data_IF_796278418715
#
_entry.id   IF_796278418715
#
_cell.length_a   1.000
_cell.length_b   1.000
_cell.length_c   1.000
_cell.angle_alpha   90.00
_cell.angle_beta   90.00
_cell.angle_gamma   90.00
#
_symmetry.space_group_name_H-M   'P 1'
#
loop_
_entity.id
_entity.type
_entity.pdbx_description
1 polymer ?
#
# COMPACT_ATOMS: atom_id res chain seq x y z
N UNK A 1 -6.51 -79.19 -8.63
CA UNK A 1 -7.59 -78.04 -7.35
C UNK A 1 -7.26 -77.33 -8.43
N UNK A 2 -8.61 -76.43 -9.22
CA UNK A 2 -8.17 -75.41 -10.07
C UNK A 2 -9.36 -74.18 -9.95
N UNK A 3 -9.05 -72.95 -9.09
CA UNK A 3 -9.70 -71.96 -8.51
C UNK A 3 -10.07 -71.45 -9.82
N UNK A 4 -11.12 -71.35 -10.60
CA UNK A 4 -11.52 -70.41 -11.31
C UNK A 4 -12.03 -69.12 -10.87
N UNK A 5 -11.68 -68.09 -11.25
CA UNK A 5 -12.55 -67.10 -10.38
C UNK A 5 -13.10 -66.37 -11.55
N UNK A 6 -13.94 -66.33 -11.69
CA UNK A 6 -15.12 -65.77 -12.48
C UNK A 6 -15.23 -64.03 -12.12
N UNK A 7 -14.48 -63.58 -12.98
CA UNK A 7 -14.79 -62.12 -13.22
C UNK A 7 -16.40 -61.66 -13.68
N UNK A 8 -17.80 -61.78 -12.74
CA UNK A 8 -18.81 -61.46 -12.94
C UNK A 8 -18.61 -59.82 -13.65
N UNK A 9 -18.60 -59.80 -15.04
CA UNK A 9 -18.68 -57.99 -15.59
C UNK A 9 -20.45 -58.06 -15.49
N UNK A 10 -20.56 -57.77 -14.38
CA UNK A 10 -22.36 -57.21 -14.02
C UNK A 10 -21.76 -55.46 -13.71
N UNK A 11 -21.90 -54.00 -14.80
CA UNK A 11 -21.72 -52.91 -14.12
C UNK A 11 -21.32 -52.21 -15.22
N UNK A 12 -21.58 -52.07 -16.80
CA UNK A 12 -20.83 -51.51 -17.85
C UNK A 12 -21.34 -50.15 -18.21
N UNK A 13 -22.06 -49.48 -17.42
CA UNK A 13 -22.62 -48.82 -17.86
C UNK A 13 -22.67 -47.02 -16.46
N UNK A 14 -22.12 -47.38 -15.61
CA UNK A 14 -22.52 -46.78 -14.40
C UNK A 14 -20.89 -46.43 -13.94
N UNK A 15 -19.68 -47.04 -14.47
CA UNK A 15 -18.25 -46.65 -14.83
C UNK A 15 -17.97 -45.31 -15.27
N UNK A 16 -18.95 -45.33 -16.64
CA UNK A 16 -18.35 -44.37 -17.58
C UNK A 16 -19.15 -42.95 -17.40
N UNK A 17 -20.32 -43.07 -16.95
CA UNK A 17 -21.13 -41.60 -16.27
C UNK A 17 -20.17 -41.39 -15.00
N UNK A 18 -20.14 -42.04 -14.32
CA UNK A 18 -18.95 -41.49 -12.93
C UNK A 18 -17.42 -40.57 -13.76
N UNK A 19 -16.90 -41.59 -14.54
CA UNK A 19 -15.83 -41.05 -15.23
C UNK A 19 -15.75 -39.75 -16.27
N UNK A 20 -16.82 -39.99 -16.94
CA UNK A 20 -17.59 -38.31 -17.82
C UNK A 20 -17.79 -37.23 -16.81
N UNK A 21 -18.04 -38.00 -15.17
CA UNK A 21 -18.35 -36.58 -14.45
C UNK A 21 -17.04 -36.28 -13.94
N UNK A 22 -16.17 -37.11 -13.53
CA UNK A 22 -15.00 -36.63 -12.92
C UNK A 22 -14.30 -36.22 -13.91
N UNK A 23 -14.22 -36.67 -15.36
CA UNK A 23 -13.15 -35.63 -16.48
C UNK A 23 -14.03 -34.49 -16.23
N UNK A 24 -15.81 -34.04 -16.81
CA UNK A 24 -16.10 -32.39 -16.48
C UNK A 24 -15.63 -31.86 -15.10
N UNK A 25 -15.50 -32.39 -13.84
CA UNK A 25 -15.55 -32.07 -12.75
C UNK A 25 -13.88 -31.03 -12.84
N UNK A 26 -12.82 -32.25 -13.33
CA UNK A 26 -11.44 -31.56 -13.64
C UNK A 26 -10.71 -30.65 -14.34
N UNK A 27 -11.82 -30.63 -15.53
CA UNK A 27 -11.60 -29.34 -16.40
C UNK A 27 -12.30 -28.08 -15.87
N UNK A 28 -12.95 -28.48 -15.09
CA UNK A 28 -13.94 -27.15 -14.40
C UNK A 28 -12.66 -26.72 -13.32
N UNK A 29 -12.39 -27.78 -12.33
CA UNK A 29 -12.16 -26.79 -11.52
C UNK A 29 -10.48 -26.44 -11.93
N UNK A 30 -9.91 -27.09 -13.25
CA UNK A 30 -8.68 -26.36 -13.45
C UNK A 30 -8.91 -25.04 -14.70
N UNK A 31 -10.19 -25.25 -14.93
CA UNK A 31 -10.09 -23.93 -16.07
C UNK A 31 -10.16 -22.53 -14.62
N UNK A 32 -11.19 -22.91 -13.50
CA UNK A 32 -11.26 -22.05 -12.50
C UNK A 32 -9.91 -21.73 -11.72
N UNK A 33 -8.63 -22.59 -11.83
CA UNK A 33 -7.59 -22.35 -11.27
C UNK A 33 -7.10 -21.37 -12.16
N UNK A 34 -7.00 -21.94 -13.45
CA UNK A 34 -6.00 -20.71 -14.18
C UNK A 34 -6.65 -19.15 -14.43
N UNK A 35 -8.19 -19.40 -14.09
CA UNK A 35 -9.40 -17.95 -13.93
C UNK A 35 -8.57 -17.34 -12.72
N UNK A 36 -8.27 -18.30 -11.79
CA UNK A 36 -8.00 -17.56 -10.23
C UNK A 36 -6.87 -17.11 -10.33
N UNK A 37 -5.77 -18.29 -10.96
CA UNK A 37 -4.14 -17.57 -11.20
C UNK A 37 -4.01 -15.91 -11.71
N UNK A 38 -5.04 -16.22 -12.75
CA UNK A 38 -4.75 -14.45 -14.07
C UNK A 38 -5.35 -13.55 -12.66
N UNK A 39 -6.69 -13.59 -12.33
CA UNK A 39 -6.63 -12.85 -11.41
C UNK A 39 -6.09 -12.18 -10.14
N UNK A 40 -5.14 -13.64 -9.52
CA UNK A 40 -4.28 -13.09 -8.48
C UNK A 40 -3.05 -12.66 -9.14
N UNK A 41 -2.95 -12.80 -10.62
CA UNK A 41 -1.56 -12.77 -10.85
C UNK A 41 -1.39 -10.66 -11.49
N UNK A 42 -2.70 -10.76 -11.77
CA UNK A 42 -3.68 -9.07 -11.57
C UNK A 42 -3.64 -7.80 -10.44
N UNK A 43 -3.80 -8.39 -9.53
CA UNK A 43 -4.09 -8.59 -8.51
C UNK A 43 -2.50 -8.08 -7.80
N UNK A 44 -1.84 -9.14 -7.71
CA UNK A 44 -0.42 -9.03 -6.97
C UNK A 44 0.22 -8.39 -8.07
N UNK A 45 0.40 -7.90 -9.37
CA UNK A 45 1.15 -6.72 -10.20
C UNK A 45 0.51 -5.45 -9.37
N UNK A 46 -0.63 -5.25 -9.09
CA UNK A 46 -1.50 -4.05 -8.62
C UNK A 46 -0.52 -3.80 -7.42
N UNK A 47 -0.57 -4.60 -6.69
CA UNK A 47 0.11 -4.27 -5.26
C UNK A 47 1.50 -4.30 -5.22
N UNK A 48 2.31 -4.76 -5.91
CA UNK A 48 3.96 -4.95 -6.28
C UNK A 48 3.57 -3.29 -6.91
N UNK A 49 2.94 -2.46 -7.68
CA UNK A 49 3.20 -1.25 -8.24
C UNK A 49 2.65 0.10 -7.20
N UNK A 50 1.73 -0.07 -6.81
CA UNK A 50 1.02 0.63 -5.44
C UNK A 50 2.34 0.53 -4.54
N UNK A 51 3.21 -0.91 -3.95
CA UNK A 51 4.53 -0.68 -3.02
C UNK A 51 5.42 -0.20 -3.34
N UNK A 52 5.80 -0.58 -4.80
CA UNK A 52 7.02 0.35 -5.25
C UNK A 52 6.94 1.77 -5.38
N UNK A 53 5.61 2.36 -5.97
CA UNK A 53 5.32 3.90 -5.81
C UNK A 53 4.99 4.22 -4.37
N UNK A 54 5.42 3.78 -3.23
CA UNK A 54 4.87 4.00 -1.68
C UNK A 54 6.60 3.88 -1.58
N UNK A 55 7.65 3.24 -1.49
CA UNK A 55 8.57 3.17 -1.41
C UNK A 55 9.67 4.25 -2.37
N UNK A 56 8.89 4.61 -3.34
CA UNK A 56 9.68 5.74 -4.35
C UNK A 56 8.96 7.17 -3.62
N UNK A 57 8.28 7.55 -2.96
CA UNK A 57 7.81 8.54 -2.48
C UNK A 57 8.44 9.04 -0.95
N UNK A 58 8.41 7.39 0.11
CA UNK A 58 9.24 7.29 1.19
C UNK A 58 10.60 7.85 0.75
N UNK A 59 11.70 7.33 -0.49
CA UNK A 59 12.09 7.74 -0.45
C UNK A 59 12.78 9.63 -1.09
N UNK A 60 12.09 9.80 -1.59
CA UNK A 60 11.43 11.36 -2.27
C UNK A 60 11.47 12.00 -0.88
N UNK A 61 10.77 11.80 -0.01
CA UNK A 61 10.80 12.09 1.72
C UNK A 61 11.76 12.58 2.49
N UNK A 62 12.52 10.95 2.24
CA UNK A 62 13.96 10.93 3.18
C UNK A 62 14.70 12.07 2.47
N UNK A 63 15.14 12.56 1.02
CA UNK A 63 15.69 13.22 0.66
C UNK A 63 15.84 14.49 0.67
N UNK A 64 14.30 14.62 0.77
CA UNK A 64 13.96 16.49 1.29
C UNK A 64 14.07 16.22 2.86
N UNK A 65 14.51 15.52 3.67
CA UNK A 65 14.29 15.92 5.17
C UNK A 65 15.91 16.21 5.13
N UNK A 66 16.62 15.35 4.29
CA UNK A 66 18.31 15.37 4.55
C UNK A 66 18.48 16.47 4.22
N UNK A 67 17.65 17.46 2.99
CA UNK A 67 18.21 18.44 2.58
C UNK A 67 17.64 19.40 3.78
N UNK A 68 16.26 19.46 4.20
CA UNK A 68 15.76 19.93 5.27
C UNK A 68 16.88 20.52 6.97
N UNK A 69 17.41 19.07 7.01
CA UNK A 69 18.55 19.43 7.80
C UNK A 69 19.79 20.07 7.80
N UNK A 70 20.25 19.86 6.78
CA UNK A 70 21.10 20.23 6.32
C UNK A 70 20.84 22.16 6.46
N UNK A 71 19.78 22.70 5.91
CA UNK A 71 19.01 23.88 5.81
C UNK A 71 19.05 24.84 7.40
N UNK A 72 18.26 23.76 8.20
CA UNK A 72 18.27 24.26 9.49
C UNK A 72 19.17 24.03 10.15
N UNK A 73 19.89 23.34 9.88
CA UNK A 73 22.12 22.98 10.63
C UNK A 73 22.61 24.18 10.34
N UNK A 74 22.49 24.86 9.00
CA UNK A 74 23.25 26.00 8.81
C UNK A 74 22.21 27.56 9.14
N UNK A 75 21.19 27.28 9.20
CA UNK A 75 20.44 28.78 9.90
C UNK A 75 20.52 28.92 11.23
N UNK A 76 20.79 27.92 12.37
CA UNK A 76 21.37 27.53 13.17
C UNK A 76 22.71 27.95 13.78
N UNK A 77 23.56 27.63 13.05
CA UNK A 77 24.89 28.21 12.58
C UNK A 77 24.81 29.99 12.32
N UNK A 78 24.35 30.13 11.84
CA UNK A 78 25.00 31.52 11.45
C UNK A 78 23.84 32.41 12.47
N UNK A 79 23.12 32.10 13.66
CA UNK A 79 22.92 32.31 15.04
C UNK A 79 21.78 33.28 14.46
N UNK A 80 20.93 33.18 13.54
CA UNK A 80 19.31 34.27 13.51
C UNK A 80 19.23 34.20 14.45
N UNK A 81 18.34 35.27 15.06
CA UNK A 81 17.27 35.53 16.17
C UNK A 81 16.42 34.20 15.59
N UNK A 82 15.41 33.98 17.36
CA UNK A 82 14.24 32.93 17.27
C UNK A 82 13.12 33.12 15.82
N UNK A 83 12.65 34.49 16.11
CA UNK A 83 11.82 34.56 14.97
C UNK A 83 12.62 34.63 13.52
N UNK A 84 13.44 34.83 13.33
CA UNK A 84 14.39 34.91 11.95
C UNK A 84 15.05 33.87 11.80
N UNK A 85 14.71 32.27 12.59
CA UNK A 85 14.81 31.11 12.40
C UNK A 85 13.70 30.34 11.81
N UNK A 86 13.07 30.14 12.68
CA UNK A 86 11.45 29.84 11.92
C UNK A 86 10.99 30.41 10.81
N UNK A 87 11.04 31.46 10.78
CA UNK A 87 10.55 31.87 9.18
C UNK A 87 11.32 31.98 8.49
N UNK A 88 12.27 31.43 8.29
CA UNK A 88 13.27 31.26 7.40
C UNK A 88 13.21 29.49 6.98
N UNK A 89 13.40 28.87 8.37
CA UNK A 89 12.48 27.03 8.23
C UNK A 89 11.07 27.28 7.84
N UNK A 90 10.15 28.36 7.13
CA UNK A 90 9.19 28.40 6.74
C UNK A 90 7.86 27.97 7.78
N UNK A 91 8.50 27.77 9.22
CA UNK A 91 7.15 28.03 10.02
C UNK A 91 7.80 27.25 11.30
N UNK A 92 6.27 26.81 12.17
CA UNK A 92 6.57 25.72 13.38
C UNK A 92 6.39 24.34 12.76
N UNK A 93 5.74 24.46 12.11
CA UNK A 93 5.01 23.46 11.34
C UNK A 93 5.35 23.17 9.98
N UNK A 94 5.79 22.15 9.41
CA UNK A 94 5.64 21.94 8.41
C UNK A 94 5.06 20.91 7.59
N UNK A 95 4.32 20.74 6.30
CA UNK A 95 3.44 19.77 5.96
C UNK A 95 3.71 20.19 4.62
N UNK A 96 4.18 18.28 3.66
CA UNK A 96 4.72 18.18 2.64
C UNK A 96 3.89 17.12 2.67
N UNK A 97 4.28 16.62 1.11
CA UNK A 97 3.32 15.74 0.42
C UNK A 97 4.02 15.12 -0.81
N UNK A 98 3.93 14.11 -0.68
CA UNK A 98 4.58 13.19 -2.03
C UNK A 98 3.73 12.57 -2.36
N UNK A 99 3.66 12.51 -3.74
CA UNK A 99 2.47 11.61 -4.64
C UNK A 99 3.06 9.58 -4.66
N UNK A 100 2.25 9.08 -3.90
CA UNK A 100 2.40 7.83 -3.23
C UNK A 100 1.74 6.58 -4.39
N UNK A 101 1.58 6.91 -5.45
CA UNK A 101 0.77 6.16 -6.58
C UNK A 101 -0.36 7.28 -7.31
N UNK A 102 -1.36 6.32 -7.85
CA UNK A 102 -2.36 7.20 -8.59
C UNK A 102 -3.37 7.69 -7.91
N UNK A 103 -3.37 7.42 -6.69
CA UNK A 103 -4.64 8.13 -5.87
C UNK A 103 -4.45 8.43 -3.91
N UNK A 104 -3.18 8.22 -3.74
CA UNK A 104 -2.17 7.82 -2.71
C UNK A 104 -1.46 9.20 -2.52
N UNK A 105 -1.05 10.22 -1.67
CA UNK A 105 -0.07 10.95 -1.04
C UNK A 105 0.30 10.53 0.17
N UNK A 106 1.82 10.59 0.70
CA UNK A 106 2.41 10.27 1.54
C UNK A 106 2.42 11.74 2.30
N UNK A 107 2.07 12.11 3.36
CA UNK A 107 1.98 13.35 3.76
C UNK A 107 2.85 13.46 5.04
N UNK A 108 4.46 14.14 4.89
CA UNK A 108 4.48 14.45 6.70
C UNK A 108 4.43 15.45 7.07
N UNK A 109 3.92 15.39 8.27
CA UNK A 109 3.98 16.94 9.27
C UNK A 109 5.20 16.76 10.29
N UNK A 110 5.82 18.00 10.14
CA UNK A 110 6.47 18.19 10.86
C UNK A 110 7.02 19.48 11.92
N UNK A 111 7.09 19.32 13.10
CA UNK A 111 7.12 20.72 13.94
C UNK A 111 9.13 20.71 14.23
N UNK A 112 9.50 22.03 13.58
CA UNK A 112 10.42 23.03 13.64
C UNK A 112 10.81 22.55 15.06
N UNK A 113 11.76 23.05 15.58
CA UNK A 113 12.67 22.81 16.71
C UNK A 113 13.85 23.43 16.52
N UNK A 114 14.14 24.47 17.58
CA UNK A 114 14.96 25.27 17.77
C UNK A 114 16.03 24.39 19.17
N UNK A 115 17.21 23.88 19.13
CA UNK A 115 17.94 23.47 19.50
C UNK A 115 18.75 24.34 20.62
N UNK A 116 18.52 23.93 21.91
CA UNK A 116 18.91 25.18 23.23
C UNK A 116 20.32 24.41 23.14
N UNK A 117 20.68 23.15 23.12
CA UNK A 117 21.92 22.69 22.74
C UNK A 117 22.59 22.08 21.46
N UNK A 118 23.73 22.34 21.52
CA UNK A 118 24.22 22.17 19.78
C UNK A 118 24.25 20.35 19.41
N UNK A 119 23.89 19.52 20.26
CA UNK A 119 23.42 18.11 20.03
C UNK A 119 21.63 17.87 19.72
N UNK A 120 21.20 19.08 19.82
CA UNK A 120 19.63 18.53 20.23
C UNK A 120 18.74 18.37 18.58
N UNK A 121 18.01 17.45 18.43
CA UNK A 121 17.45 17.71 17.17
C UNK A 121 17.01 18.89 16.22
N UNK A 122 16.91 19.33 15.38
CA UNK A 122 16.22 20.28 14.57
C UNK A 122 14.62 20.06 14.13
N UNK A 123 14.62 19.46 14.47
CA UNK A 123 12.59 18.63 13.81
C UNK A 123 12.08 17.34 14.92
N UNK A 124 10.72 17.43 14.80
CA UNK A 124 10.55 16.16 15.16
C UNK A 124 9.12 16.18 14.44
N UNK A 125 9.30 14.48 13.65
CA UNK A 125 8.06 13.74 12.63
C UNK A 125 7.33 13.99 13.90
N UNK A 126 5.99 14.87 13.57
CA UNK A 126 5.06 14.44 14.64
C UNK A 126 3.63 13.82 13.69
N UNK A 127 3.69 13.55 12.38
CA UNK A 127 2.72 12.61 12.07
C UNK A 127 3.12 12.52 10.92
N UNK A 128 3.39 10.86 10.36
CA UNK A 128 2.91 10.29 8.66
C UNK A 128 1.59 9.95 8.96
N UNK A 129 1.15 10.14 7.37
CA UNK A 129 -0.11 9.66 7.28
C UNK A 129 -0.10 9.32 5.56
N UNK A 130 -0.67 8.14 5.36
CA UNK A 130 -0.78 8.17 3.78
C UNK A 130 -2.17 8.37 3.42
N UNK A 131 -2.57 9.61 2.78
CA UNK A 131 -3.90 10.26 2.14
C UNK A 131 -4.38 9.86 1.26
N UNK A 132 -5.03 9.58 0.89
CA UNK A 132 -6.27 8.98 0.08
C UNK A 132 -6.90 10.51 -0.85
N UNK A 133 -5.76 10.61 -2.30
CA UNK A 133 -6.36 11.69 -2.77
C UNK A 133 -7.64 12.25 -3.67
N UNK A 134 -8.24 11.29 -3.44
CA UNK A 134 -9.61 11.22 -3.65
C UNK A 134 -10.75 11.72 -2.78
N UNK A 135 -11.12 12.90 -2.80
CA UNK A 135 -12.04 13.71 -2.26
C UNK A 135 -13.46 13.07 -2.22
N UNK A 136 -13.68 12.37 -1.26
CA UNK A 136 -15.20 11.68 -1.56
C UNK A 136 -15.81 12.38 -0.97
N UNK A 137 -16.56 13.23 -1.78
CA UNK A 137 -17.72 14.29 -1.80
C UNK A 137 -18.77 13.32 -1.11
N UNK A 138 -18.80 12.84 0.09
CA UNK A 138 -20.28 12.74 0.97
C UNK A 138 -21.31 13.83 0.63
N UNK A 139 -22.25 13.42 -0.38
CA UNK A 139 -23.95 14.11 -0.38
C UNK A 139 -24.12 13.73 0.37
N UNK A 140 -24.71 14.34 1.95
CA UNK A 140 -25.03 14.50 2.61
C UNK A 140 -26.44 15.12 3.03
N UNK A 141 -27.18 15.41 1.51
CA UNK A 141 -28.86 15.67 1.25
C UNK A 141 -29.05 14.33 1.66
N UNK A 142 -29.12 13.69 2.72
CA UNK A 142 -30.04 12.84 3.34
C UNK A 142 -31.50 13.29 3.63
N UNK A 143 -32.15 13.44 3.14
CA UNK A 143 -33.86 14.03 3.57
C UNK A 143 -34.16 13.12 4.64
N UNK A 144 -34.23 14.23 5.71
CA UNK A 144 -34.75 13.25 7.22
C UNK A 144 -36.06 13.67 7.08
N UNK A 145 -37.07 12.73 6.73
CA UNK A 145 -38.23 11.92 6.68
C UNK A 145 -38.43 12.93 8.41
N UNK A 146 -39.42 14.10 8.51
CA UNK A 146 -39.97 14.13 9.81
C UNK A 146 -41.05 13.65 9.90
#
# INVERSE_FOLDING_TARGET
MSRSRRITTTGGGFSLILLLFILLSLVCFATLSIASARADEKLAEKYRDQNDSYYHALNEAHAWLEDLDRDLETLYRDGASEEAYFAAAGGRELTKRFSAGENFDLVLTLEILRPRTPEGPFYRLTGEKTESTVTYNYDNTLSVVK
#
